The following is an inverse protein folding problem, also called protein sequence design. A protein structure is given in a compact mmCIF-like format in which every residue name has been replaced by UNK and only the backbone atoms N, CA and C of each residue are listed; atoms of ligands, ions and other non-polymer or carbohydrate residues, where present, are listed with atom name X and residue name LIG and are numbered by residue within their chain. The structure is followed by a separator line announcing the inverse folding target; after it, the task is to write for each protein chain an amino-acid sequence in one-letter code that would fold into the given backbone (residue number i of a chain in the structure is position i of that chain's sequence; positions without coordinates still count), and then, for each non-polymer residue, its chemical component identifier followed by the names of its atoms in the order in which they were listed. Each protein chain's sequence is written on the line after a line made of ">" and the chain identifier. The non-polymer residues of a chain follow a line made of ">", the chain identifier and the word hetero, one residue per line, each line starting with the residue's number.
data_IF_555604959660
#
_entry.id   IF_555604959660
#
_cell.length_a   1.000
_cell.length_b   1.000
_cell.length_c   1.000
_cell.angle_alpha   90.00
_cell.angle_beta   90.00
_cell.angle_gamma   90.00
#
_symmetry.space_group_name_H-M   'P 1'
#
loop_
_entity.id
_entity.type
_entity.pdbx_description
1 polymer ?
#
# COMPACT_ATOMS: atom_id res chain seq x y z
N UNK A 1 14.16 -8.66 -12.20
CA UNK A 1 13.09 -8.01 -10.58
C UNK A 1 13.70 -6.35 -10.36
N UNK A 2 12.58 -5.81 -10.35
CA UNK A 2 12.77 -4.39 -9.91
C UNK A 2 12.30 -4.43 -8.80
N UNK A 3 13.62 -4.10 -7.50
CA UNK A 3 12.89 -3.56 -6.21
C UNK A 3 12.97 -2.24 -5.76
N UNK A 4 11.76 -1.97 -4.86
CA UNK A 4 11.57 -0.61 -4.66
C UNK A 4 12.62 -0.20 -3.58
N UNK A 5 12.81 -0.92 -2.79
CA UNK A 5 13.78 -0.81 -1.53
C UNK A 5 14.32 -2.06 -1.05
N UNK A 6 15.02 -2.97 0.04
CA UNK A 6 15.49 -4.00 0.08
C UNK A 6 14.86 -5.47 -0.05
N UNK A 7 13.24 -4.88 0.67
CA UNK A 7 12.63 -6.44 0.63
C UNK A 7 11.00 -6.26 0.23
N UNK A 8 11.34 -5.20 -1.09
CA UNK A 8 9.93 -4.73 -1.75
C UNK A 8 10.01 -4.62 -3.39
N UNK A 9 9.42 -5.67 -3.89
CA UNK A 9 9.21 -5.26 -5.24
C UNK A 9 8.47 -4.57 -5.96
N UNK A 10 8.75 -4.18 -6.93
CA UNK A 10 7.96 -3.59 -7.62
C UNK A 10 6.07 -4.55 -7.83
N UNK A 11 6.54 -5.55 -8.49
CA UNK A 11 5.55 -6.91 -9.05
C UNK A 11 4.55 -7.18 -7.42
N UNK A 12 5.45 -7.15 -6.43
CA UNK A 12 4.33 -6.98 -5.16
C UNK A 12 3.14 -5.89 -4.77
N UNK A 13 3.50 -4.53 -5.40
CA UNK A 13 3.05 -3.45 -5.35
C UNK A 13 2.01 -3.22 -6.50
N UNK A 14 2.45 -3.94 -8.02
CA UNK A 14 1.30 -4.76 -8.63
C UNK A 14 0.25 -5.63 -8.92
N UNK A 15 0.33 -6.17 -7.88
CA UNK A 15 -0.33 -7.45 -7.64
C UNK A 15 -2.30 -7.09 -7.72
N UNK A 16 -3.18 -7.49 -8.68
CA UNK A 16 -4.17 -7.50 -7.75
C UNK A 16 -4.95 -8.31 -8.37
N UNK A 17 -5.60 -9.37 -7.68
CA UNK A 17 -6.40 -10.52 -7.63
C UNK A 17 -8.14 -9.70 -8.81
N UNK A 18 -8.54 -8.60 -8.13
CA UNK A 18 -9.56 -8.14 -9.60
C UNK A 18 -9.23 -7.40 -10.45
N UNK A 19 -7.97 -7.44 -10.77
CA UNK A 19 -7.38 -6.51 -12.22
C UNK A 19 -7.21 -8.14 -13.22
N UNK A 20 -6.18 -9.00 -12.29
CA UNK A 20 -6.28 -10.33 -13.19
C UNK A 20 -7.57 -10.85 -14.04
N UNK A 21 -8.41 -10.89 -12.42
CA UNK A 21 -10.41 -11.40 -13.10
C UNK A 21 -11.01 -11.04 -13.92
N UNK A 22 -10.55 -9.22 -14.25
CA UNK A 22 -11.59 -8.33 -14.83
C UNK A 22 -10.82 -8.19 -15.94
N UNK A 23 -9.61 -9.02 -16.59
CA UNK A 23 -8.64 -8.21 -17.77
C UNK A 23 -8.29 -7.00 -17.72
N UNK A 24 -7.87 -6.18 -16.58
CA UNK A 24 -7.85 -5.02 -16.74
C UNK A 24 -6.17 -4.71 -16.20
N UNK A 25 -5.42 -3.95 -17.36
CA UNK A 25 -3.88 -3.52 -17.41
C UNK A 25 -3.69 -2.82 -16.28
N UNK A 26 -3.07 -3.23 -15.48
CA UNK A 26 -2.88 -2.79 -14.20
C UNK A 26 -1.20 -2.04 -14.19
N UNK A 27 -0.48 -1.45 -15.07
CA UNK A 27 1.00 -1.45 -15.39
C UNK A 27 0.91 0.15 -14.71
N UNK A 28 1.82 0.65 -13.86
CA UNK A 28 2.24 2.17 -14.02
C UNK A 28 3.35 2.45 -14.93
N UNK A 29 3.02 3.76 -15.07
CA UNK A 29 4.09 4.93 -15.72
C UNK A 29 5.35 5.08 -14.67
N UNK A 30 5.96 5.60 -15.65
CA UNK A 30 7.21 6.39 -14.65
C UNK A 30 7.19 6.88 -13.22
N UNK A 31 6.22 7.91 -13.20
CA UNK A 31 6.01 9.04 -11.99
C UNK A 31 5.66 7.48 -10.87
N UNK A 32 4.66 6.77 -11.09
CA UNK A 32 3.88 6.07 -10.32
C UNK A 32 5.16 5.16 -9.53
N UNK A 33 5.85 4.63 -10.34
CA UNK A 33 6.95 3.58 -10.14
C UNK A 33 8.21 4.49 -9.44
N UNK A 34 8.28 5.82 -9.31
CA UNK A 34 9.07 6.71 -8.86
C UNK A 34 8.40 6.59 -7.41
N UNK A 35 7.28 7.22 -6.98
CA UNK A 35 6.97 7.19 -6.22
C UNK A 35 5.71 5.78 -5.00
N UNK A 36 6.27 4.94 -5.75
CA UNK A 36 6.22 3.53 -5.15
C UNK A 36 7.84 3.41 -4.64
N UNK A 37 8.79 3.56 -5.07
CA UNK A 37 10.11 3.53 -4.21
C UNK A 37 10.16 4.47 -3.05
N UNK A 38 9.47 5.54 -3.07
CA UNK A 38 9.73 6.45 -2.18
C UNK A 38 8.59 5.61 -0.84
N UNK A 39 7.52 5.26 -1.26
CA UNK A 39 6.63 4.91 -0.36
C UNK A 39 6.72 2.92 0.20
N UNK A 40 8.01 2.49 -0.37
CA UNK A 40 8.52 1.17 -0.20
C UNK A 40 9.57 1.59 0.91
N UNK A 41 10.54 2.48 0.20
CA UNK A 41 11.51 3.08 1.21
C UNK A 41 11.14 3.96 2.71
N UNK A 42 10.22 4.69 2.66
CA UNK A 42 10.06 5.99 3.58
C UNK A 42 8.96 5.25 4.69
N UNK A 43 7.86 4.15 4.37
CA UNK A 43 7.08 3.67 4.97
C UNK A 43 6.73 2.02 5.03
N UNK A 44 7.01 1.25 3.90
CA UNK A 44 7.28 -0.06 4.05
C UNK A 44 8.62 -0.67 4.56
N UNK A 45 9.32 -0.06 4.09
CA UNK A 45 11.30 -0.90 4.43
C UNK A 45 10.67 -0.42 6.01
N UNK A 46 10.69 0.61 6.85
CA UNK A 46 10.94 0.60 8.26
C UNK A 46 9.80 -0.24 8.85
N UNK A 47 8.86 -0.43 8.46
CA UNK A 47 7.84 -1.30 8.71
C UNK A 47 8.34 -2.81 8.85
N UNK A 48 8.71 -3.29 7.79
CA UNK A 48 9.28 -4.44 7.91
C UNK A 48 10.98 -4.76 8.59
N UNK A 49 11.44 -3.69 8.73
CA UNK A 49 12.43 -3.95 9.54
C UNK A 49 12.17 -3.95 11.51
N UNK A 50 10.61 -3.18 11.27
CA UNK A 50 10.93 -3.20 12.81
C UNK A 50 9.71 -4.99 13.18
N UNK A 51 9.07 -4.96 12.45
CA UNK A 51 7.83 -5.85 12.45
C UNK A 51 7.98 -7.22 12.03
N UNK A 52 8.65 -7.40 10.81
CA UNK A 52 9.40 -8.78 10.06
C UNK A 52 8.34 -8.28 8.36
N UNK A 53 8.24 -9.77 7.77
CA UNK A 53 7.57 -9.84 6.73
C UNK A 53 6.13 -9.79 6.63
N UNK A 54 5.73 -8.82 6.08
CA UNK A 54 4.18 -8.68 5.30
C UNK A 54 4.08 -8.39 4.17
N UNK A 55 2.54 -8.52 3.68
CA UNK A 55 2.04 -8.12 2.65
C UNK A 55 1.41 -6.83 2.21
N UNK A 56 1.74 -6.25 1.24
CA UNK A 56 0.72 -5.27 1.32
C UNK A 56 -0.48 -6.45 0.09
N UNK A 57 -1.87 -5.76 0.84
CA UNK A 57 -2.99 -5.95 0.57
C UNK A 57 -3.65 -5.25 -1.25
N UNK A 58 -2.87 -3.85 -0.65
CA UNK A 58 -3.37 -2.93 -2.01
C UNK A 58 -2.25 -2.16 -2.36
N UNK A 59 -1.38 -1.85 -3.39
CA UNK A 59 -0.31 -1.06 -3.35
C UNK A 59 -0.98 -0.25 -4.67
N UNK A 60 -0.42 -0.07 -6.19
CA UNK A 60 -0.63 0.79 -7.43
C UNK A 60 -1.48 -0.24 -7.85
N UNK A 61 -2.77 1.11 -7.85
CA UNK A 61 -4.21 0.52 -8.87
C UNK A 61 -3.87 1.48 -9.76
N UNK A 62 -3.85 0.78 -10.99
CA UNK A 62 -4.18 1.74 -12.26
C UNK A 62 -5.94 2.69 -12.10
N UNK A 63 -5.81 3.74 -13.02
CA UNK A 63 -7.13 4.48 -13.17
C UNK A 63 -8.14 3.56 -13.89
N UNK A 64 -8.22 2.62 -14.97
CA UNK A 64 -8.90 1.79 -14.64
C UNK A 64 -9.61 0.90 -14.38
N UNK A 65 -8.00 0.45 -13.33
CA UNK A 65 -8.87 -0.69 -12.02
C UNK A 65 -9.52 0.24 -11.41
N UNK A 66 -8.97 1.44 -10.64
CA UNK A 66 -9.68 2.36 -9.84
C UNK A 66 -11.64 2.52 -10.27
N UNK A 67 -11.66 2.71 -11.31
CA UNK A 67 -13.13 2.93 -12.16
C UNK A 67 -13.92 1.59 -11.98
N UNK A 68 -12.97 0.74 -12.34
CA UNK A 68 -14.12 -0.96 -12.05
C UNK A 68 -14.10 -0.94 -10.74
N UNK A 69 -13.79 -0.53 -9.71
CA UNK A 69 -14.26 -1.16 -8.08
C UNK A 69 -15.00 -0.30 -7.43
N UNK A 70 -14.93 1.06 -8.34
CA UNK A 70 -16.14 2.33 -7.88
C UNK A 70 -15.11 3.43 -6.92
N UNK A 71 -14.05 3.67 -7.20
CA UNK A 71 -13.36 4.27 -6.60
C UNK A 71 -12.88 5.51 -7.49
N UNK A 72 -11.70 6.61 -6.49
CA UNK A 72 -11.57 7.77 -7.36
C UNK A 72 -9.78 7.92 -8.42
N UNK A 73 -10.36 8.11 -9.84
CA UNK A 73 -9.64 7.82 -10.61
C UNK A 73 -7.76 8.95 -10.02
N UNK A 74 -8.26 9.58 -8.88
CA UNK A 74 -7.66 10.51 -8.12
C UNK A 74 -7.05 10.07 -7.27
N UNK A 75 -6.97 8.87 -6.67
CA UNK A 75 -6.76 7.96 -5.55
C UNK A 75 -5.50 7.85 -5.84
N UNK A 76 -4.93 7.91 -4.55
CA UNK A 76 -3.18 7.67 -4.14
C UNK A 76 -2.75 6.61 -4.98
N UNK A 77 -3.77 6.01 -4.87
CA UNK A 77 -3.59 4.43 -5.20
C UNK A 77 -2.82 4.32 -6.67
N UNK A 78 -3.61 5.60 -7.30
CA UNK A 78 -3.40 5.39 -8.78
C UNK A 78 -1.67 6.41 -9.23
N UNK A 79 -1.09 7.24 -7.99
CA UNK A 79 -0.53 7.52 -8.54
C UNK A 79 1.31 7.36 -7.92
N UNK A 80 0.60 5.91 -7.40
CA UNK A 80 1.76 5.20 -6.33
C UNK A 80 2.23 5.77 -5.09
N UNK A 81 1.68 6.57 -4.53
CA UNK A 81 1.48 7.37 -3.38
C UNK A 81 0.85 6.35 -1.77
N UNK A 82 0.16 5.46 -2.33
CA UNK A 82 -0.73 4.76 -1.23
C UNK A 82 -0.28 2.77 -1.10
N UNK A 83 -0.61 2.76 0.23
CA UNK A 83 -0.50 1.10 0.34
C UNK A 83 -1.52 0.71 1.75
N UNK A 84 -2.33 -0.53 0.91
CA UNK A 84 -3.17 -1.23 2.18
C UNK A 84 -2.49 -1.64 2.63
N UNK A 85 -2.27 -2.27 3.63
CA UNK A 85 -1.81 -3.61 4.67
C UNK A 85 -1.94 -3.75 6.03
N UNK A 86 -1.81 -5.16 6.69
CA UNK A 86 -1.81 -5.36 7.98
C UNK A 86 -0.42 -6.17 8.36
N UNK A 87 -0.25 -5.94 9.39
CA UNK A 87 0.80 -7.07 9.57
C UNK A 87 0.09 -8.18 11.10
N UNK A 88 0.82 -9.46 10.78
CA UNK A 88 0.31 -10.23 11.48
C UNK A 88 0.74 -10.67 12.89
N UNK A 89 0.26 -10.34 14.04
CA UNK A 89 0.97 -10.42 15.56
C UNK A 89 0.86 -8.99 15.99
N UNK A 90 0.14 -7.93 15.45
CA UNK A 90 -0.50 -6.64 15.88
C UNK A 90 -1.47 -6.39 15.31
N UNK A 91 -1.98 -5.53 16.42
CA UNK A 91 -3.46 -5.08 15.96
C UNK A 91 -3.27 -3.66 14.70
N UNK A 92 -4.40 -3.15 13.87
CA UNK A 92 -4.12 -2.37 13.41
C UNK A 92 -4.01 -0.63 13.65
N UNK A 93 -5.10 -1.10 15.23
CA UNK A 93 -4.91 0.20 15.97
C UNK A 93 -3.41 0.66 16.62
N UNK A 94 -2.86 -0.66 17.26
CA UNK A 94 -1.32 -0.34 17.49
C UNK A 94 -0.24 0.08 16.22
N UNK A 95 -0.55 -0.28 14.78
CA UNK A 95 0.00 -0.27 14.23
C UNK A 95 0.10 1.19 13.64
N UNK A 96 -0.97 1.46 13.32
CA UNK A 96 -1.46 2.98 13.04
C UNK A 96 -0.74 3.85 13.75
N UNK A 97 -0.94 3.56 15.19
CA UNK A 97 -0.33 4.31 15.99
C UNK A 97 1.59 4.21 16.34
N UNK A 98 2.15 2.73 16.14
CA UNK A 98 3.40 3.25 15.64
C UNK A 98 3.88 4.38 14.21
N UNK A 99 3.31 3.44 13.48
CA UNK A 99 3.51 4.83 11.98
C UNK A 99 3.80 6.43 12.61
N UNK A 100 2.46 6.64 13.34
CA UNK A 100 1.81 7.97 13.45
C UNK A 100 3.34 8.76 14.86
N UNK A 101 3.55 7.70 15.15
CA UNK A 101 4.85 7.72 16.32
C UNK A 101 5.90 8.23 15.85
N UNK A 102 6.38 7.41 14.52
CA UNK A 102 7.88 7.03 13.90
C UNK A 102 8.44 7.15 12.71
N UNK A 103 7.36 7.30 12.03
CA UNK A 103 7.24 7.69 10.24
C UNK A 103 6.90 8.96 9.98
N UNK A 104 7.08 9.62 8.75
CA UNK A 104 6.85 10.32 7.75
C UNK A 104 5.60 9.80 7.06
N UNK A 105 4.90 10.70 6.87
CA UNK A 105 3.36 10.16 6.11
C UNK A 105 2.68 11.44 5.42
N UNK A 106 1.29 11.60 4.23
CA UNK A 106 0.57 12.20 3.97
C UNK A 106 -0.18 12.17 4.79
N UNK A 107 -1.19 10.96 4.35
CA UNK A 107 -2.47 10.07 5.08
C UNK A 107 -1.74 8.92 5.59
N UNK A 108 -2.58 8.80 7.09
CA UNK A 108 -2.85 7.82 7.55
C UNK A 108 -4.40 7.65 7.90
N UNK A 109 -5.07 6.57 7.71
CA UNK A 109 -5.94 6.32 8.02
C UNK A 109 -6.36 4.47 8.46
N UNK A 110 -7.21 4.01 9.04
CA UNK A 110 -7.48 2.96 9.54
C UNK A 110 -8.87 2.50 9.80
N UNK A 111 -9.01 1.66 8.45
CA UNK A 111 -9.82 1.86 7.58
C UNK A 111 -10.91 0.60 8.29
N UNK A 112 -12.20 1.05 8.06
CA UNK A 112 -13.13 -0.23 8.66
C UNK A 112 -12.68 -0.88 9.93
N UNK A 113 -12.00 -0.46 10.90
CA UNK A 113 -11.66 -0.77 12.12
C UNK A 113 -12.69 -0.61 13.22
N UNK A 114 -13.54 -2.32 13.85
CA UNK A 114 -14.68 -2.19 14.39
C UNK A 114 -13.35 -2.95 15.93
N UNK A 115 -12.13 -2.65 16.05
CA UNK A 115 -11.81 -3.30 17.15
C UNK A 115 -10.72 -4.33 17.07
N UNK A 116 -9.86 -4.51 17.86
CA UNK A 116 -9.23 -6.31 17.69
C UNK A 116 -8.78 -6.34 15.89
N UNK A 117 -8.75 -7.14 15.14
CA UNK A 117 -7.73 -7.13 13.98
C UNK A 117 -8.73 -7.19 13.23
N UNK A 118 -9.49 -6.14 12.98
CA UNK A 118 -10.80 -5.70 11.78
C UNK A 118 -10.15 -4.49 10.72
N UNK A 119 -10.57 -4.43 9.88
CA UNK A 119 -10.13 -3.29 9.02
C UNK A 119 -8.63 -3.42 8.56
N UNK A 120 -8.23 -2.61 7.87
CA UNK A 120 -6.15 -2.32 7.31
C UNK A 120 -6.36 -0.89 8.04
N UNK A 121 -4.72 -1.04 7.80
CA UNK A 121 -4.01 0.33 7.42
C UNK A 121 -3.73 0.72 6.06
N UNK A 122 -4.28 2.29 6.05
CA UNK A 122 -3.59 2.99 4.97
C UNK A 122 -2.93 3.91 5.23
N UNK A 123 -1.83 4.03 4.16
CA UNK A 123 -0.44 5.13 4.33
C UNK A 123 -0.36 5.50 3.05
N UNK A 124 -0.05 6.98 2.92
CA UNK A 124 0.34 7.08 2.08
C UNK A 124 1.55 8.24 2.55
N UNK A 125 2.22 8.21 1.28
CA UNK A 125 3.56 9.23 0.98
C UNK A 125 3.63 10.42 0.31
#
# INVERSE_FOLDING_TARGET
>A
MVMLSKNFSLNEMLKSQTAERLGIDNSPDADAIYNLGRLAENVLQPLRNEYGAFMVSSGFRSVELCEAIGSSSNSQHAKGEAADFEICGISNFDLAEWISDNLEYDQLILECYKGGNTGWVHCSY
#
